data_IF_791280313875
#
_entry.id   IF_791280313875
#
_cell.length_a   1.000
_cell.length_b   1.000
_cell.length_c   1.000
_cell.angle_alpha   90.00
_cell.angle_beta   90.00
_cell.angle_gamma   90.00
#
_symmetry.space_group_name_H-M   'P 1'
#
loop_
_entity.id
_entity.type
_entity.pdbx_description
1 polymer ?
#
# COMPACT_ATOMS: atom_id res chain seq x y z
N UNK A 1 24.30 -24.94 34.84
CA UNK A 1 24.52 -23.86 34.71
C UNK A 1 22.96 -23.52 34.21
N UNK A 2 22.59 -22.53 35.19
CA UNK A 2 20.95 -21.90 35.05
C UNK A 2 21.74 -20.91 33.75
N UNK A 3 21.44 -20.53 32.71
CA UNK A 3 21.62 -19.44 32.05
C UNK A 3 20.42 -18.58 32.38
N UNK A 4 20.68 -17.39 32.77
CA UNK A 4 19.66 -16.30 32.75
C UNK A 4 19.38 -15.74 32.08
N UNK A 5 18.20 -16.45 31.80
CA UNK A 5 17.86 -15.46 30.09
C UNK A 5 17.78 -14.02 30.50
N UNK A 6 18.90 -13.05 29.93
CA UNK A 6 18.87 -11.36 30.19
C UNK A 6 17.12 -10.55 30.40
N UNK A 7 16.84 -10.26 31.29
CA UNK A 7 15.95 -9.56 31.51
C UNK A 7 16.21 -8.21 30.84
N UNK A 8 14.90 -7.26 30.38
CA UNK A 8 14.80 -5.87 29.63
C UNK A 8 14.09 -5.40 30.57
N UNK A 9 14.30 -4.42 31.46
CA UNK A 9 13.25 -3.52 32.02
C UNK A 9 12.85 -2.39 31.53
N UNK A 10 11.93 -1.79 30.84
CA UNK A 10 11.75 -0.86 29.81
C UNK A 10 10.90 0.10 30.59
N UNK A 11 10.95 1.49 30.96
CA UNK A 11 10.09 2.38 31.05
C UNK A 11 8.88 2.83 30.51
N UNK A 12 7.56 2.41 30.84
CA UNK A 12 6.45 3.01 30.15
C UNK A 12 5.87 4.26 30.48
N UNK A 13 6.02 5.56 29.88
CA UNK A 13 5.52 6.76 30.74
C UNK A 13 3.84 6.75 30.02
N UNK A 14 3.25 6.00 30.48
CA UNK A 14 1.62 6.32 30.84
C UNK A 14 0.65 6.98 31.61
N UNK A 15 -0.38 7.62 31.43
CA UNK A 15 -1.14 8.86 32.12
C UNK A 15 -1.24 7.38 33.27
N UNK A 16 -1.36 8.23 34.66
CA UNK A 16 -2.09 7.13 35.51
C UNK A 16 -3.41 6.39 35.71
N UNK A 17 -4.12 7.51 34.85
CA UNK A 17 -5.33 6.82 34.95
C UNK A 17 -5.63 5.63 33.23
N UNK A 18 -4.56 5.57 32.23
CA UNK A 18 -4.67 4.86 31.30
C UNK A 18 -4.35 3.18 31.63
N UNK A 19 -5.54 2.97 30.82
CA UNK A 19 -6.60 1.38 30.53
C UNK A 19 -6.13 1.32 28.81
N UNK A 20 -5.43 0.02 28.49
CA UNK A 20 -4.95 0.17 27.27
C UNK A 20 -4.16 -0.84 26.58
N UNK A 21 -4.19 -0.89 25.65
CA UNK A 21 -2.77 -1.45 24.90
C UNK A 21 -1.75 -0.52 24.56
N UNK A 22 -0.33 -1.00 24.40
CA UNK A 22 0.52 -0.13 24.13
C UNK A 22 1.20 -1.04 22.99
N UNK A 23 1.74 -0.36 21.85
CA UNK A 23 2.74 -1.30 20.79
C UNK A 23 4.05 -0.68 21.68
N UNK A 24 5.15 -1.33 21.72
CA UNK A 24 6.89 -1.04 21.87
C UNK A 24 7.39 -1.39 20.59
N UNK A 25 8.12 -0.45 20.03
CA UNK A 25 9.29 -0.95 19.27
C UNK A 25 10.41 -0.64 19.71
N UNK A 26 11.38 -1.72 19.65
CA UNK A 26 12.46 -2.32 20.48
C UNK A 26 13.33 -2.26 19.16
N UNK A 27 14.99 -1.83 19.63
CA UNK A 27 16.23 -1.68 18.62
C UNK A 27 16.78 -1.53 19.55
N UNK A 28 18.38 -3.18 19.42
CA UNK A 28 19.27 -3.34 20.48
C UNK A 28 19.18 -3.11 21.90
N UNK A 29 17.40 -3.32 22.40
CA UNK A 29 17.27 -3.25 23.46
C UNK A 29 16.81 -2.00 24.59
N UNK A 30 17.00 -1.38 23.67
CA UNK A 30 15.94 0.43 23.33
C UNK A 30 14.78 0.63 23.24
N UNK A 31 13.67 0.61 23.82
CA UNK A 31 12.77 1.57 23.34
C UNK A 31 12.76 2.55 22.01
N UNK A 32 12.62 2.49 20.89
CA UNK A 32 12.46 3.58 19.75
C UNK A 32 11.09 4.23 20.03
N UNK A 33 9.99 3.77 20.24
CA UNK A 33 8.59 3.93 20.35
C UNK A 33 7.26 3.23 20.95
N UNK A 34 6.55 3.88 21.64
CA UNK A 34 5.94 3.38 22.74
C UNK A 34 4.48 4.11 22.12
N UNK A 35 3.70 3.50 21.16
CA UNK A 35 1.97 3.55 20.77
C UNK A 35 1.14 3.31 21.29
N UNK A 36 0.13 4.22 22.09
CA UNK A 36 -1.04 3.54 22.35
C UNK A 36 -1.76 2.77 21.05
N UNK A 37 -2.35 1.37 21.47
CA UNK A 37 -3.52 1.06 20.40
C UNK A 37 -4.79 1.25 20.56
N UNK A 38 -5.91 1.89 19.75
CA UNK A 38 -7.11 1.82 20.09
C UNK A 38 -7.79 0.82 20.62
N UNK A 39 -8.70 0.87 21.04
CA UNK A 39 -9.36 -0.44 21.92
C UNK A 39 -10.08 -1.14 20.39
N UNK A 40 -10.49 -0.24 19.27
CA UNK A 40 -11.02 -1.18 18.37
C UNK A 40 -10.09 -1.72 17.01
N UNK A 41 -9.07 -1.57 17.70
CA UNK A 41 -7.94 -1.73 16.20
C UNK A 41 -7.51 -3.51 16.76
N UNK A 42 -7.22 -3.99 15.39
CA UNK A 42 -6.82 -5.49 15.38
C UNK A 42 -5.35 -5.41 15.40
N UNK A 43 -4.42 -5.93 15.68
CA UNK A 43 -3.44 -6.42 16.04
C UNK A 43 -3.06 -7.80 15.45
N UNK A 44 -2.16 -7.80 14.76
CA UNK A 44 -2.37 -9.22 13.85
C UNK A 44 -1.00 -9.57 12.79
N UNK A 45 -0.36 -10.43 12.53
CA UNK A 45 0.49 -10.28 11.21
C UNK A 45 0.10 -10.56 9.81
N UNK A 46 1.16 -9.88 9.29
CA UNK A 46 0.44 -9.66 7.96
C UNK A 46 -0.45 -10.58 7.01
N UNK A 47 -0.03 -12.28 7.42
CA UNK A 47 -0.83 -13.28 6.70
C UNK A 47 -2.51 -13.52 7.68
N UNK A 48 -2.61 -13.13 8.95
CA UNK A 48 -3.78 -12.80 9.52
C UNK A 48 -4.62 -11.40 9.15
N UNK A 49 -3.73 -10.54 8.83
CA UNK A 49 -4.73 -9.20 7.95
C UNK A 49 -5.01 -9.45 6.76
N UNK A 50 -4.09 -10.38 5.82
CA UNK A 50 -5.07 -10.84 4.48
C UNK A 50 -6.03 -12.03 4.53
N UNK A 51 -5.96 -12.76 5.63
CA UNK A 51 -7.12 -13.55 5.39
C UNK A 51 -8.52 -12.75 5.98
N UNK A 52 -8.25 -12.06 6.96
CA UNK A 52 -9.14 -11.41 7.46
C UNK A 52 -9.56 -10.41 6.44
N UNK A 53 -8.70 -9.80 5.95
CA UNK A 53 -9.40 -8.83 4.53
C UNK A 53 -10.17 -10.37 3.61
N UNK A 54 -9.66 -11.50 3.45
CA UNK A 54 -10.61 -12.04 2.48
C UNK A 54 -11.47 -12.74 2.67
N UNK A 55 -12.12 -12.33 4.15
CA UNK A 55 -12.94 -13.10 4.79
C UNK A 55 -14.04 -11.71 5.30
N UNK A 56 -13.84 -10.61 5.30
CA UNK A 56 -14.55 -9.29 5.15
C UNK A 56 -15.13 -8.97 3.54
N UNK A 57 -14.68 -10.33 2.54
CA UNK A 57 -15.30 -10.15 1.18
C UNK A 57 -13.74 -9.90 0.42
N UNK A 58 -14.44 -9.70 -1.25
CA UNK A 58 -13.51 -9.42 -2.19
C UNK A 58 -12.94 -8.42 -2.77
N UNK A 59 -12.96 -7.55 -1.82
CA UNK A 59 -12.33 -6.19 -1.76
C UNK A 59 -10.96 -6.03 -1.93
N UNK A 60 -10.01 -6.34 -2.05
CA UNK A 60 -8.94 -6.64 -2.11
C UNK A 60 -8.06 -7.73 -2.99
N UNK A 61 -7.18 -7.10 -4.12
CA UNK A 61 -5.70 -7.89 -4.73
C UNK A 61 -4.64 -7.75 -4.47
N UNK A 62 -3.95 -9.24 -4.52
CA UNK A 62 -2.54 -8.57 -4.30
C UNK A 62 -2.12 -8.17 -5.96
N UNK A 63 -1.45 -7.09 -5.76
CA UNK A 63 -0.50 -6.66 -6.97
C UNK A 63 1.25 -7.42 -6.28
N UNK A 64 1.93 -7.73 -7.16
CA UNK A 64 3.39 -7.88 -6.73
C UNK A 64 4.38 -7.41 -7.93
N UNK A 65 4.92 -6.86 -6.97
CA UNK A 65 6.52 -5.64 -7.28
C UNK A 65 7.58 -6.26 -7.16
N UNK A 66 8.63 -5.87 -7.92
CA UNK A 66 10.30 -6.14 -8.05
C UNK A 66 10.67 -5.94 -6.26
N UNK A 67 11.34 -6.60 -5.83
CA UNK A 67 12.09 -6.34 -4.43
C UNK A 67 13.13 -5.07 -4.94
N UNK A 68 13.24 -3.89 -4.87
CA UNK A 68 14.03 -2.57 -4.72
C UNK A 68 13.23 -2.11 -6.38
N UNK A 69 12.20 -2.14 -6.78
CA UNK A 69 11.96 -1.72 -7.87
C UNK A 69 11.36 -0.33 -7.50
N UNK A 70 11.91 0.89 -8.27
CA UNK A 70 11.30 2.11 -8.46
C UNK A 70 10.96 2.69 -9.76
N UNK A 71 9.67 2.96 -9.77
CA UNK A 71 9.11 3.72 -10.95
C UNK A 71 7.39 3.48 -11.23
N UNK A 72 7.17 3.11 -11.89
CA UNK A 72 5.76 3.69 -12.16
C UNK A 72 4.70 2.04 -12.43
N UNK A 73 4.08 1.32 -12.22
CA UNK A 73 3.29 0.54 -12.39
C UNK A 73 1.78 0.80 -12.82
N UNK A 74 1.52 0.28 -14.48
CA UNK A 74 -0.12 0.17 -14.88
C UNK A 74 -0.57 -0.76 -14.47
N UNK A 75 -1.78 -0.77 -13.49
CA UNK A 75 -2.56 -2.18 -13.17
C UNK A 75 -3.79 -1.57 -13.86
N UNK A 76 -4.69 -2.56 -14.88
CA UNK A 76 -5.95 -2.55 -15.13
C UNK A 76 -6.62 -4.03 -14.49
N UNK A 77 -7.94 -3.16 -14.18
CA UNK A 77 -9.20 -4.20 -13.66
C UNK A 77 -10.08 -3.77 -14.68
N UNK A 78 -10.83 -5.02 -13.94
CA UNK A 78 -11.97 -5.25 -14.98
C UNK A 78 -12.68 -5.93 -14.01
N UNK A 79 -14.31 -5.32 -13.48
CA UNK A 79 -15.21 -6.27 -12.79
C UNK A 79 -14.79 -6.21 -11.70
N UNK A 80 -13.93 -5.20 -10.74
CA UNK A 80 -13.10 -5.45 -9.27
C UNK A 80 -11.75 -6.61 -9.51
N UNK A 81 -11.63 -6.95 -10.58
CA UNK A 81 -10.12 -7.95 -10.92
C UNK A 81 -9.45 -7.44 -11.49
N UNK A 82 -7.66 -7.57 -10.88
CA UNK A 82 -6.62 -7.12 -11.90
C UNK A 82 -6.80 -8.20 -13.17
N UNK A 83 -6.84 -7.80 -14.38
CA UNK A 83 -6.84 -8.40 -15.46
C UNK A 83 -5.06 -8.26 -15.89
N UNK A 84 -4.45 -7.18 -15.64
CA UNK A 84 -3.04 -7.02 -16.25
C UNK A 84 -2.04 -5.60 -15.63
N UNK A 85 -1.17 -5.99 -14.97
CA UNK A 85 -0.19 -5.41 -14.71
C UNK A 85 0.81 -5.22 -15.64
N UNK A 86 1.62 -4.07 -15.66
CA UNK A 86 2.66 -4.05 -16.09
C UNK A 86 3.48 -2.28 -16.09
N UNK A 87 4.95 -3.06 -15.64
CA UNK A 87 6.13 -2.03 -15.24
C UNK A 87 6.21 -0.92 -16.30
N UNK A 88 6.10 0.23 -15.98
CA UNK A 88 6.38 1.40 -17.21
C UNK A 88 7.96 2.01 -17.41
N UNK A 89 8.08 1.84 -18.42
CA UNK A 89 9.46 2.48 -18.92
C UNK A 89 9.63 4.04 -18.32
N UNK A 90 10.68 4.36 -18.28
CA UNK A 90 10.32 5.93 -18.17
C UNK A 90 10.30 6.94 -19.62
N UNK A 91 10.04 6.28 -20.47
CA UNK A 91 9.17 6.76 -21.85
C UNK A 91 7.87 6.82 -21.48
N UNK A 92 7.58 5.87 -20.80
CA UNK A 92 5.72 6.31 -20.91
C UNK A 92 5.24 6.91 -20.04
N UNK A 93 3.99 7.34 -20.80
CA UNK A 93 3.10 8.88 -20.58
C UNK A 93 1.83 8.10 -20.12
N UNK A 94 1.33 8.46 -19.16
CA UNK A 94 0.07 8.22 -18.79
C UNK A 94 -0.68 9.76 -18.63
N UNK A 95 -1.73 9.69 -19.84
CA UNK A 95 -2.28 10.91 -20.40
C UNK A 95 -3.54 10.62 -19.81
N UNK A 96 -5.06 11.51 -20.42
CA UNK A 96 -6.17 11.26 -20.99
C UNK A 96 -6.12 11.65 -22.33
N UNK A 97 -6.89 11.74 -23.26
CA UNK A 97 -7.09 11.58 -24.72
C UNK A 97 -7.56 13.08 -25.03
N UNK A 98 -7.66 13.72 -24.15
CA UNK A 98 -8.05 15.05 -23.78
C UNK A 98 -7.02 15.86 -24.47
N UNK A 99 -5.97 15.54 -23.10
CA UNK A 99 -4.27 16.46 -23.11
C UNK A 99 -3.66 15.82 -24.70
N UNK A 100 -3.87 14.66 -24.53
CA UNK A 100 -3.21 14.15 -25.92
C UNK A 100 -3.76 14.87 -27.27
N UNK A 101 -5.39 15.36 -27.42
CA UNK A 101 -5.76 15.92 -28.50
C UNK A 101 -5.46 17.01 -28.16
N UNK A 102 -5.80 18.10 -27.37
CA UNK A 102 -4.80 19.51 -27.26
C UNK A 102 -3.38 19.43 -27.56
N UNK A 103 -2.66 18.90 -27.37
CA UNK A 103 -1.23 18.81 -27.66
C UNK A 103 -1.06 18.33 -29.13
N UNK A 104 -1.71 17.57 -29.54
CA UNK A 104 -2.01 16.83 -31.53
C UNK A 104 -2.60 18.36 -32.09
N UNK A 105 -3.56 18.72 -31.33
CA UNK A 105 -3.61 20.36 -32.09
C UNK A 105 -2.56 21.60 -31.91
N UNK A 106 -2.15 21.73 -31.07
CA UNK A 106 -1.13 22.43 -30.88
C UNK A 106 0.32 22.32 -31.76
N UNK A 107 0.21 20.80 -32.04
CA UNK A 107 1.40 20.75 -33.16
C UNK A 107 0.81 20.48 -34.40
N UNK A 108 -0.16 20.84 -34.90
CA UNK A 108 -0.84 21.04 -36.45
C UNK A 108 -1.23 19.30 -36.61
N UNK A 109 -1.52 18.30 -35.37
CA UNK A 109 -2.29 16.81 -35.99
C UNK A 109 -3.67 17.26 -36.00
N UNK A 110 -4.17 16.87 -36.86
CA UNK A 110 -5.71 16.90 -37.48
C UNK A 110 -6.25 15.19 -37.16
N UNK A 111 -6.91 15.10 -35.70
CA UNK A 111 -7.72 14.03 -35.62
C UNK A 111 -9.39 13.84 -36.27
N UNK A 112 -8.86 12.76 -37.00
CA UNK A 112 -10.53 13.28 -37.97
C UNK A 112 -11.32 12.46 -37.05
N UNK A 113 -12.45 12.10 -36.95
CA UNK A 113 -13.15 11.69 -36.12
C UNK A 113 -13.86 10.45 -37.23
N UNK A 114 -13.90 9.41 -37.10
CA UNK A 114 -14.11 8.13 -37.73
C UNK A 114 -15.26 8.51 -37.64
N UNK A 115 -16.13 8.91 -39.06
CA UNK A 115 -18.03 8.73 -38.61
C UNK A 115 -18.29 6.94 -39.22
N UNK A 116 -18.57 6.60 -37.93
CA UNK A 116 -18.90 4.89 -37.94
C UNK A 116 -20.77 5.17 -38.04
N UNK A 117 -20.91 5.54 -39.32
CA UNK A 117 -22.25 5.76 -39.98
C UNK A 117 -22.08 5.13 -41.28
N UNK A 118 -21.87 3.86 -41.47
CA UNK A 118 -22.56 2.60 -42.44
C UNK A 118 -23.26 1.77 -41.87
#
# INVERSE_FOLDING_TARGET
MHSQTPLLTVNLYAAPDFTGRVMLYLEDGHVKSDIPVPGDHLVCSLDAFIELARRCGDGFQKITVPTKFTGQILVTALNGEVIRQQELSANHVVTTLGDIAEVAQQVGIITKKTDTRQ
#
